data_IF_813202290908
#
_entry.id   IF_813202290908
#
_cell.length_a   1.000
_cell.length_b   1.000
_cell.length_c   1.000
_cell.angle_alpha   90.00
_cell.angle_beta   90.00
_cell.angle_gamma   90.00
#
_symmetry.space_group_name_H-M   'P 1'
#
loop_
_entity.id
_entity.type
_entity.pdbx_description
1 polymer ?
#
# COMPACT_ATOMS: atom_id res chain seq x y z
N UNK A 1 -22.28 -35.37 -7.29
CA UNK A 1 -20.83 -35.41 -7.43
C UNK A 1 -19.95 -34.18 -8.19
N UNK A 2 -19.01 -33.62 -7.04
CA UNK A 2 -18.12 -33.43 -7.73
C UNK A 2 -17.95 -32.42 -8.65
N UNK A 3 -17.55 -31.38 -9.18
CA UNK A 3 -16.31 -30.69 -8.83
C UNK A 3 -16.75 -28.93 -9.06
N UNK A 4 -16.64 -27.68 -8.11
CA UNK A 4 -15.27 -27.09 -7.88
C UNK A 4 -14.45 -26.12 -9.00
N UNK A 5 -14.67 -24.86 -8.03
CA UNK A 5 -13.68 -24.04 -8.74
C UNK A 5 -13.50 -22.95 -9.76
N UNK A 6 -14.11 -21.87 -9.58
CA UNK A 6 -14.02 -20.94 -10.65
C UNK A 6 -14.31 -19.52 -9.93
N UNK A 7 -13.47 -19.46 -9.22
CA UNK A 7 -13.52 -17.99 -8.58
C UNK A 7 -11.97 -17.63 -9.52
N UNK A 8 -12.15 -16.69 -10.63
CA UNK A 8 -11.17 -15.55 -11.29
C UNK A 8 -10.36 -15.11 -10.08
N UNK A 9 -9.07 -15.12 -10.24
CA UNK A 9 -8.27 -14.41 -9.16
C UNK A 9 -8.26 -12.84 -9.00
N UNK A 10 -8.91 -12.21 -7.98
CA UNK A 10 -8.91 -10.64 -8.54
C UNK A 10 -7.61 -10.29 -7.97
N UNK A 11 -6.50 -10.25 -8.43
CA UNK A 11 -5.01 -9.89 -8.67
C UNK A 11 -5.11 -8.47 -8.04
N UNK A 12 -4.36 -8.36 -6.65
CA UNK A 12 -3.94 -7.06 -6.66
C UNK A 12 -3.16 -6.25 -7.65
N UNK A 13 -3.66 -5.22 -7.96
CA UNK A 13 -2.45 -4.93 -9.19
C UNK A 13 -1.35 -3.70 -7.84
N UNK A 14 -0.81 -4.45 -7.86
CA UNK A 14 0.54 -3.73 -7.55
C UNK A 14 1.56 -4.17 -9.01
N UNK A 15 2.18 -2.81 -8.50
CA UNK A 15 3.31 -2.79 -9.75
C UNK A 15 4.10 -4.16 -9.98
N UNK A 16 4.11 -4.82 -11.00
CA UNK A 16 4.88 -6.18 -11.31
C UNK A 16 6.46 -5.86 -10.93
N UNK A 17 6.78 -6.26 -10.01
CA UNK A 17 8.48 -6.41 -9.54
C UNK A 17 8.36 -8.17 -9.40
N UNK A 18 9.54 -8.33 -9.98
CA UNK A 18 10.08 -9.46 -10.23
C UNK A 18 9.88 -10.92 -8.99
N UNK A 19 9.15 -11.46 -8.68
CA UNK A 19 8.18 -12.50 -7.88
C UNK A 19 10.01 -13.58 -7.36
N UNK A 20 10.43 -13.62 -8.16
CA UNK A 20 11.82 -14.60 -7.40
C UNK A 20 13.10 -13.45 -6.77
N UNK A 21 12.72 -12.16 -6.84
CA UNK A 21 14.23 -11.68 -6.04
C UNK A 21 12.89 -11.13 -4.53
N UNK A 22 11.91 -11.02 -4.56
CA UNK A 22 10.73 -10.84 -3.56
C UNK A 22 10.95 -11.67 -2.38
N UNK A 23 11.03 -13.00 -2.40
CA UNK A 23 10.97 -13.73 -1.46
C UNK A 23 12.23 -13.82 -0.41
N UNK A 24 13.91 -13.59 -1.03
CA UNK A 24 14.87 -13.35 -0.57
C UNK A 24 15.22 -12.12 -0.30
N UNK A 25 14.91 -11.30 -0.54
CA UNK A 25 14.94 -10.07 -0.54
C UNK A 25 14.25 -9.40 0.94
N UNK A 26 13.02 -9.84 0.90
CA UNK A 26 11.84 -9.74 1.91
C UNK A 26 12.69 -10.11 3.47
N UNK A 27 13.08 -11.84 2.94
CA UNK A 27 13.50 -12.60 4.23
C UNK A 27 14.65 -11.99 4.70
N UNK A 28 15.78 -11.26 3.70
CA UNK A 28 16.15 -10.34 4.45
C UNK A 28 16.26 -8.95 4.71
N UNK A 29 15.63 -8.42 4.94
CA UNK A 29 14.96 -7.22 4.94
C UNK A 29 13.94 -7.27 6.77
N UNK A 30 13.59 -8.84 6.74
CA UNK A 30 12.77 -8.73 7.82
C UNK A 30 13.62 -9.21 8.91
N UNK A 31 14.59 -10.26 8.52
CA UNK A 31 15.53 -10.29 9.64
C UNK A 31 16.46 -9.33 9.75
N UNK A 32 16.59 -8.27 9.56
CA UNK A 32 17.75 -7.30 9.62
C UNK A 32 16.91 -6.43 10.43
N UNK A 33 15.33 -6.23 10.42
CA UNK A 33 14.47 -5.44 10.89
C UNK A 33 14.50 -5.75 12.29
N UNK A 34 13.91 -7.00 12.34
CA UNK A 34 14.19 -8.15 14.05
C UNK A 34 15.37 -7.62 14.56
N UNK A 35 16.67 -7.51 14.06
CA UNK A 35 17.80 -7.24 14.95
C UNK A 35 17.47 -6.08 15.25
N UNK A 36 16.69 -4.65 14.63
CA UNK A 36 17.33 -3.60 14.90
C UNK A 36 16.09 -3.09 16.06
N UNK A 37 15.25 -3.79 16.44
CA UNK A 37 14.06 -3.72 17.19
C UNK A 37 13.98 -4.70 18.67
N UNK A 38 15.25 -4.06 19.35
CA UNK A 38 15.29 -5.22 20.77
C UNK A 38 14.91 -4.21 21.71
N UNK A 39 13.23 -4.29 22.18
CA UNK A 39 13.01 -3.69 23.11
C UNK A 39 12.75 -2.19 23.18
N UNK A 40 11.09 -2.18 22.31
CA UNK A 40 10.27 -0.40 22.37
C UNK A 40 8.60 -0.87 22.73
N UNK A 41 8.47 -0.23 23.64
CA UNK A 41 7.23 -0.46 23.36
C UNK A 41 6.15 -0.25 22.52
N UNK A 42 6.91 0.43 21.22
CA UNK A 42 5.97 0.54 20.06
C UNK A 42 5.27 -1.01 19.19
N UNK A 43 6.47 -1.96 19.54
CA UNK A 43 6.30 -3.28 19.06
C UNK A 43 5.27 -3.84 19.59
N UNK A 44 5.48 -3.90 21.05
CA UNK A 44 4.01 -4.83 21.69
C UNK A 44 2.84 -3.77 21.54
N UNK A 45 2.85 -2.02 20.75
CA UNK A 45 1.37 -1.75 20.86
C UNK A 45 1.28 -2.68 19.44
N UNK A 46 1.99 -2.55 18.18
CA UNK A 46 1.82 -2.97 17.13
C UNK A 46 1.38 -5.00 17.10
N UNK A 47 2.18 -5.67 18.28
CA UNK A 47 1.57 -7.12 18.38
C UNK A 47 0.37 -6.82 19.12
N UNK A 48 -0.03 -6.08 19.67
CA UNK A 48 -1.60 -5.85 20.32
C UNK A 48 -2.77 -5.48 19.55
N UNK A 49 -2.30 -5.09 17.98
CA UNK A 49 -3.03 -4.04 17.20
C UNK A 49 -3.36 -5.84 16.54
N UNK A 50 -2.22 -6.47 16.22
CA UNK A 50 -2.08 -7.87 15.84
C UNK A 50 -3.10 -8.72 16.16
N UNK A 51 -2.83 -8.82 17.62
CA UNK A 51 -3.67 -9.33 18.13
C UNK A 51 -5.04 -9.27 18.00
N UNK A 52 -5.60 -8.36 18.35
CA UNK A 52 -7.04 -7.66 17.99
C UNK A 52 -7.88 -7.87 16.76
N UNK A 53 -6.62 -8.03 15.63
CA UNK A 53 -7.12 -8.21 14.71
C UNK A 53 -7.36 -9.39 13.90
N UNK A 54 -6.40 -10.26 14.53
CA UNK A 54 -6.54 -12.06 14.67
C UNK A 54 -7.61 -12.42 15.32
N UNK A 55 -7.67 -12.01 16.39
CA UNK A 55 -9.20 -12.49 17.43
C UNK A 55 -11.14 -11.92 16.69
N UNK A 56 -11.06 -10.86 16.06
CA UNK A 56 -12.06 -10.38 14.91
C UNK A 56 -11.92 -11.11 13.70
N UNK A 57 -11.13 -11.73 13.26
CA UNK A 57 -11.11 -12.51 11.90
C UNK A 57 -11.46 -14.28 12.77
N UNK A 58 -10.72 -14.43 13.75
CA UNK A 58 -11.68 -15.60 14.50
C UNK A 58 -13.07 -15.62 14.75
N UNK A 59 -13.15 -14.43 15.54
CA UNK A 59 -15.04 -14.29 15.78
C UNK A 59 -16.08 -14.04 14.62
N UNK A 60 -15.24 -13.67 13.38
CA UNK A 60 -16.04 -13.73 12.26
C UNK A 60 -16.02 -15.13 11.72
N UNK A 61 -14.68 -15.83 11.77
CA UNK A 61 -14.80 -17.38 10.96
C UNK A 61 -16.06 -18.25 12.29
N UNK A 62 -16.38 -18.37 13.60
CA UNK A 62 -17.15 -18.34 14.10
C UNK A 62 -18.73 -18.64 13.79
N UNK A 63 -18.58 -17.13 13.17
CA UNK A 63 -20.23 -16.41 12.96
C UNK A 63 -20.36 -17.23 11.50
N UNK A 64 -19.69 -16.88 10.98
CA UNK A 64 -19.39 -17.48 9.44
C UNK A 64 -20.08 -19.28 9.57
N UNK A 65 -19.46 -19.75 10.73
CA UNK A 65 -19.60 -21.34 10.78
C UNK A 65 -21.13 -21.95 11.41
N UNK A 66 -21.87 -20.65 11.96
CA UNK A 66 -23.21 -20.64 12.30
C UNK A 66 -24.21 -20.38 11.65
N UNK A 67 -23.59 -19.45 10.44
CA UNK A 67 -24.83 -19.34 9.26
C UNK A 67 -25.87 -20.13 8.91
N UNK A 68 -26.66 -20.02 8.51
CA UNK A 68 -27.81 -20.58 8.00
C UNK A 68 -27.84 -20.62 6.78
N UNK A 69 -28.02 -21.78 5.96
CA UNK A 69 -28.65 -21.41 4.28
C UNK A 69 -29.43 -21.04 3.76
N UNK A 70 -30.46 -20.42 4.33
CA UNK A 70 -31.77 -20.04 4.64
C UNK A 70 -31.28 -18.18 4.63
N UNK A 71 -30.40 -18.00 5.67
CA UNK A 71 -30.17 -16.60 5.88
C UNK A 71 -29.23 -16.73 5.09
N UNK A 72 -28.24 -17.04 4.32
CA UNK A 72 -27.39 -16.44 3.22
C UNK A 72 -28.32 -16.05 1.97
N UNK A 73 -29.58 -16.82 1.92
CA UNK A 73 -30.34 -17.12 0.58
C UNK A 73 -30.83 -15.49 0.48
N UNK A 74 -31.87 -15.32 2.35
CA UNK A 74 -32.27 -14.33 2.43
C UNK A 74 -31.10 -12.72 1.74
N UNK A 75 -30.00 -12.97 2.26
CA UNK A 75 -29.01 -11.67 2.62
C UNK A 75 -28.65 -11.39 0.73
N UNK A 76 -28.14 -12.26 0.39
CA UNK A 76 -28.06 -12.85 -1.48
C UNK A 76 -29.52 -12.05 -2.06
N UNK A 77 -30.54 -12.18 -1.68
CA UNK A 77 -31.39 -11.87 -2.29
C UNK A 77 -31.48 -10.02 -1.94
N UNK A 78 -31.62 -9.83 -0.94
CA UNK A 78 -31.31 -8.51 -0.41
C UNK A 78 -30.19 -7.21 -1.51
N UNK A 79 -28.79 -8.39 -1.48
CA UNK A 79 -27.90 -7.80 -2.48
C UNK A 79 -27.85 -7.48 -3.57
N UNK A 80 -29.18 -8.59 -3.94
CA UNK A 80 -29.01 -8.42 -5.66
C UNK A 80 -30.09 -6.99 -5.52
N UNK A 81 -31.24 -7.06 -4.75
CA UNK A 81 -32.18 -5.57 -4.79
C UNK A 81 -31.40 -4.50 -5.04
N UNK A 82 -30.59 -4.06 -4.04
CA UNK A 82 -29.55 -3.20 -3.79
C UNK A 82 -28.79 -3.01 -5.06
N UNK A 83 -28.35 -3.83 -5.56
CA UNK A 83 -27.38 -4.00 -7.12
C UNK A 83 -28.30 -3.31 -8.12
N UNK A 84 -29.66 -4.02 -7.95
CA UNK A 84 -30.26 -3.52 -9.41
C UNK A 84 -30.83 -2.06 -8.79
N UNK A 85 -30.98 -1.79 -7.68
CA UNK A 85 -31.64 -0.40 -7.37
C UNK A 85 -30.10 1.03 -7.62
N UNK A 86 -28.87 0.15 -7.30
CA UNK A 86 -28.25 1.01 -7.20
C UNK A 86 -27.45 1.13 -8.98
N UNK A 87 -28.31 -0.17 -10.01
CA UNK A 87 -27.92 0.46 -11.03
C UNK A 87 -28.81 1.19 -12.24
N UNK A 88 -30.07 1.42 -11.44
CA UNK A 88 -31.31 2.23 -11.39
C UNK A 88 -30.84 3.40 -11.50
N UNK A 89 -30.02 3.78 -10.39
CA UNK A 89 -29.80 5.39 -9.90
C UNK A 89 -28.96 6.00 -10.73
N UNK A 90 -27.97 4.78 -11.27
CA UNK A 90 -26.24 5.41 -11.87
C UNK A 90 -26.11 4.89 -13.39
N UNK A 91 -27.42 4.58 -13.97
CA UNK A 91 -27.17 3.86 -15.35
C UNK A 91 -25.99 4.53 -15.97
N UNK A 92 -25.63 5.56 -15.85
CA UNK A 92 -24.42 5.78 -16.93
C UNK A 92 -22.96 5.36 -16.36
N UNK A 93 -23.24 4.83 -15.19
CA UNK A 93 -21.90 3.59 -14.88
C UNK A 93 -21.64 2.38 -15.47
N UNK A 94 -23.26 2.17 -16.28
CA UNK A 94 -22.86 0.63 -16.28
C UNK A 94 -23.45 0.34 -17.82
N UNK A 95 -23.31 1.60 -18.66
CA UNK A 95 -23.63 1.69 -20.37
C UNK A 95 -22.23 1.67 -20.87
N UNK A 96 -22.53 0.94 -22.26
CA UNK A 96 -21.17 1.20 -23.03
C UNK A 96 -21.38 1.77 -24.58
N UNK A 97 -20.87 2.48 -24.79
CA UNK A 97 -19.96 3.28 -24.21
C UNK A 97 -19.75 3.69 -23.21
N UNK A 98 -19.00 4.03 -22.20
CA UNK A 98 -19.06 4.85 -21.16
C UNK A 98 -19.34 6.27 -21.22
N UNK A 99 -20.04 6.92 -20.85
CA UNK A 99 -19.92 8.05 -20.99
C UNK A 99 -19.12 9.23 -20.20
N UNK A 100 -18.86 9.12 -19.33
CA UNK A 100 -17.20 9.87 -18.80
C UNK A 100 -16.04 8.59 -18.89
N UNK A 101 -15.16 9.38 -18.79
CA UNK A 101 -13.28 8.73 -18.92
C UNK A 101 -13.22 9.49 -17.75
N UNK A 102 -12.46 8.40 -16.55
CA UNK A 102 -11.62 8.75 -15.80
C UNK A 102 -10.49 8.89 -15.84
N UNK A 103 -9.47 9.80 -15.11
CA UNK A 103 -8.69 9.70 -15.00
C UNK A 103 -7.50 9.65 -13.88
N UNK A 104 -6.95 8.96 -13.52
CA UNK A 104 -6.39 9.12 -12.12
C UNK A 104 -4.84 8.77 -12.56
N UNK A 105 -4.34 10.24 -12.26
CA UNK A 105 -2.65 10.51 -12.16
C UNK A 105 -2.00 10.90 -10.90
N UNK A 106 -1.15 9.53 -10.56
CA UNK A 106 -0.03 9.73 -9.64
C UNK A 106 1.30 10.15 -9.43
N UNK A 107 1.90 10.43 -9.17
CA UNK A 107 2.96 10.91 -9.12
C UNK A 107 4.26 10.45 -8.00
N UNK A 108 5.01 9.48 -9.18
CA UNK A 108 5.95 8.55 -8.64
C UNK A 108 6.87 9.12 -7.63
N UNK A 109 7.16 8.27 -6.71
CA UNK A 109 8.01 8.86 -5.54
C UNK A 109 8.02 10.58 -5.45
N UNK A 110 7.34 11.18 -5.48
CA UNK A 110 7.21 12.57 -5.60
C UNK A 110 7.96 13.60 -4.68
N UNK A 111 7.98 13.63 -3.63
CA UNK A 111 8.90 14.41 -2.61
C UNK A 111 10.39 14.14 -3.27
N UNK A 112 10.91 12.61 -3.30
CA UNK A 112 12.17 12.54 -3.74
C UNK A 112 12.26 12.74 -5.12
N UNK A 113 11.43 13.12 -6.21
CA UNK A 113 11.72 13.28 -7.45
C UNK A 113 11.27 14.25 -7.46
N UNK A 114 10.76 15.33 -6.92
CA UNK A 114 11.06 17.28 -6.57
C UNK A 114 12.32 16.76 -6.25
N UNK A 115 12.94 16.41 -4.97
CA UNK A 115 14.55 16.84 -3.92
C UNK A 115 15.62 16.48 -5.58
N UNK A 116 15.11 15.37 -6.37
CA UNK A 116 16.10 14.68 -7.07
C UNK A 116 16.14 15.91 -8.61
N UNK A 117 15.02 16.02 -8.64
CA UNK A 117 14.81 17.50 -9.96
C UNK A 117 15.68 18.66 -9.53
N UNK A 118 15.96 19.10 -8.49
CA UNK A 118 16.95 20.00 -7.96
C UNK A 118 18.22 19.99 -7.64
N UNK A 119 18.26 18.38 -7.35
CA UNK A 119 20.13 17.89 -7.36
C UNK A 119 20.07 16.23 -7.93
N UNK A 120 20.81 16.82 -9.44
CA UNK A 120 20.43 14.95 -10.13
C UNK A 120 21.35 13.95 -9.70
N UNK A 121 22.11 14.42 -8.89
CA UNK A 121 22.99 13.06 -8.10
C UNK A 121 22.03 12.13 -7.16
N UNK A 122 20.79 12.85 -6.77
CA UNK A 122 20.49 11.87 -5.89
C UNK A 122 19.39 10.66 -6.83
N UNK A 123 19.98 11.31 -7.81
CA UNK A 123 18.66 9.70 -8.78
C UNK A 123 19.58 8.10 -9.01
N UNK A 124 20.86 8.68 -8.53
CA UNK A 124 21.87 7.40 -9.16
C UNK A 124 22.12 6.98 -6.99
N UNK A 125 21.45 7.64 -6.54
CA UNK A 125 22.19 7.06 -4.92
C UNK A 125 20.73 7.15 -3.92
N UNK A 126 20.53 5.54 -2.98
CA UNK A 126 19.66 5.73 -2.46
C UNK A 126 18.95 6.62 -1.73
N UNK A 127 18.25 7.40 -1.87
CA UNK A 127 17.18 8.73 -0.72
C UNK A 127 16.12 8.43 -0.27
N UNK A 128 16.21 8.71 1.07
CA UNK A 128 14.94 9.18 1.89
C UNK A 128 14.91 9.99 1.85
N UNK A 129 13.43 11.18 1.49
CA UNK A 129 12.87 12.45 2.26
C UNK A 129 12.27 11.57 3.56
N UNK A 130 12.96 12.92 4.74
CA UNK A 130 11.72 12.81 6.03
C UNK A 130 12.60 13.20 7.03
N UNK A 131 13.10 12.53 7.81
CA UNK A 131 13.94 12.90 9.05
C UNK A 131 14.48 10.87 9.77
N UNK A 132 14.99 11.11 10.56
CA UNK A 132 15.28 10.17 11.52
C UNK A 132 14.60 9.21 11.86
N UNK A 133 12.99 10.01 12.45
CA UNK A 133 12.14 9.89 13.37
C UNK A 133 10.73 8.61 11.74
N UNK A 134 11.51 9.21 10.72
CA UNK A 134 10.08 8.64 9.96
C UNK A 134 10.98 9.81 8.51
N UNK A 135 10.33 8.58 7.57
CA UNK A 135 10.58 8.97 5.96
C UNK A 135 9.06 8.74 5.51
N UNK A 136 8.57 10.21 5.06
CA UNK A 136 7.99 10.55 3.94
C UNK A 136 7.69 9.60 2.63
N UNK A 137 8.89 9.31 2.01
CA UNK A 137 8.87 8.56 0.89
C UNK A 137 10.46 8.33 0.62
N UNK A 138 10.62 7.51 -0.21
CA UNK A 138 11.71 7.56 -0.65
C UNK A 138 11.62 7.23 -2.32
N UNK A 139 13.27 7.01 -2.83
CA UNK A 139 13.32 6.84 -4.10
C UNK A 139 13.42 5.67 -4.54
N UNK A 140 13.40 5.46 -5.97
CA UNK A 140 13.36 3.76 -6.37
C UNK A 140 14.59 2.84 -5.63
N UNK A 141 15.76 3.74 -6.03
CA UNK A 141 17.37 3.16 -5.21
C UNK A 141 16.77 2.70 -4.22
N UNK A 142 16.31 3.19 -3.46
CA UNK A 142 16.26 3.29 -2.02
C UNK A 142 15.12 1.90 -1.66
N UNK A 143 14.39 1.68 -2.23
CA UNK A 143 13.28 0.53 -2.33
C UNK A 143 13.80 -0.87 -3.08
N UNK A 144 14.90 -0.27 -3.86
CA UNK A 144 15.59 -1.73 -4.17
C UNK A 144 16.48 -2.70 -2.81
N UNK A 145 16.17 -1.83 -1.97
CA UNK A 145 16.97 -2.35 -0.14
C UNK A 145 15.85 -2.80 0.41
N UNK A 146 14.69 -2.32 0.10
CA UNK A 146 13.14 -2.78 1.24
C UNK A 146 12.99 -0.96 1.78
N UNK A 147 13.38 -0.44 1.10
CA UNK A 147 13.22 0.73 2.34
C UNK A 147 11.59 1.48 1.68
N UNK A 148 10.80 1.68 2.64
CA UNK A 148 9.52 2.31 2.12
C UNK A 148 8.87 3.63 2.71
N UNK A 149 7.96 3.93 2.28
CA UNK A 149 7.56 5.11 2.79
C UNK A 149 7.03 4.88 4.67
N UNK A 150 6.72 5.50 5.48
CA UNK A 150 6.61 5.10 6.83
C UNK A 150 7.44 4.48 7.47
N UNK A 151 8.45 4.17 7.26
CA UNK A 151 9.68 3.45 7.59
C UNK A 151 10.11 4.64 8.37
N UNK A 152 10.76 3.99 9.91
CA UNK A 152 11.81 4.94 10.55
C UNK A 152 12.90 5.27 10.06
N UNK A 153 13.57 6.77 10.15
CA UNK A 153 14.74 6.62 8.95
C UNK A 153 15.91 5.92 9.81
N UNK A 154 15.86 5.77 10.90
CA UNK A 154 17.01 4.96 11.77
C UNK A 154 16.93 3.70 11.29
N UNK A 155 16.28 2.94 11.45
CA UNK A 155 15.69 1.79 10.64
C UNK A 155 15.81 1.60 9.61
N UNK A 156 15.73 2.18 8.55
CA UNK A 156 15.86 2.42 7.02
C UNK A 156 17.66 2.66 6.69
N UNK A 157 18.23 3.26 7.78
CA UNK A 157 20.09 3.51 7.94
C UNK A 157 20.42 1.85 8.40
N UNK A 158 20.00 1.41 8.87
CA UNK A 158 20.13 -0.07 9.53
C UNK A 158 20.55 -0.97 7.88
N UNK A 159 19.04 -0.92 7.63
CA UNK A 159 18.79 -1.74 6.18
C UNK A 159 19.75 -1.01 5.25
N UNK A 160 20.19 -0.11 5.19
CA UNK A 160 20.66 0.67 3.93
C UNK A 160 21.71 1.77 4.47
N UNK A 161 23.39 1.45 4.95
CA UNK A 161 23.99 2.42 5.79
C UNK A 161 24.26 3.48 4.63
N UNK A 162 24.50 3.51 3.45
CA UNK A 162 24.13 4.67 2.41
C UNK A 162 22.76 5.06 1.93
N UNK A 163 21.98 5.30 2.52
CA UNK A 163 20.89 5.66 2.35
C UNK A 163 21.05 7.22 2.73
N UNK A 164 21.04 8.09 1.75
CA UNK A 164 20.83 9.71 2.34
C UNK A 164 19.77 9.87 2.53
N UNK A 165 19.26 10.93 3.69
CA UNK A 165 18.65 11.01 3.93
C UNK A 165 18.28 12.88 3.85
N UNK A 166 17.40 13.26 3.66
CA UNK A 166 17.18 14.74 3.17
C UNK A 166 15.84 15.05 3.95
N UNK A 167 16.01 16.59 4.13
CA UNK A 167 14.31 17.19 4.72
C UNK A 167 13.61 16.94 3.37
N UNK A 168 12.51 17.19 4.02
CA UNK A 168 11.09 17.72 2.83
C UNK A 168 11.37 18.94 2.98
N UNK A 169 11.46 19.43 1.34
CA UNK A 169 10.94 21.09 1.26
C UNK A 169 9.71 20.78 0.34
N UNK A 170 8.70 21.60 1.51
CA UNK A 170 7.66 21.71 1.64
C UNK A 170 7.09 22.49 0.00
N UNK A 171 7.52 23.50 0.09
CA UNK A 171 7.45 24.90 -0.66
C UNK A 171 7.82 24.79 -1.45
N UNK A 172 9.04 24.24 -2.32
CA UNK A 172 9.17 23.44 -3.46
C UNK A 172 8.16 22.36 -3.65
N UNK A 173 7.90 21.70 -3.27
CA UNK A 173 7.07 20.63 -4.07
C UNK A 173 5.52 21.25 -4.21
N UNK A 174 5.19 22.19 -3.10
CA UNK A 174 3.83 23.07 -3.24
C UNK A 174 4.22 23.71 -4.98
N UNK A 175 5.43 24.34 -5.08
CA UNK A 175 5.23 25.12 -6.10
C UNK A 175 5.58 24.11 -7.38
N UNK A 176 5.93 22.95 -7.51
CA UNK A 176 6.16 21.87 -8.21
C UNK A 176 4.41 21.50 -9.08
N UNK A 177 3.49 21.03 -7.58
CA UNK A 177 2.41 20.58 -7.59
C UNK A 177 1.63 21.87 -8.26
N UNK A 178 1.24 22.85 -8.27
CA UNK A 178 0.71 23.95 -8.40
C UNK A 178 1.18 24.18 -10.28
N UNK A 179 2.48 23.70 -10.76
CA UNK A 179 2.90 23.51 -11.93
C UNK A 179 1.97 22.99 -12.37
N UNK A 180 2.37 21.71 -12.41
CA UNK A 180 1.66 20.44 -12.67
C UNK A 180 0.16 20.80 -12.60
N UNK A 181 -0.55 21.12 -11.73
CA UNK A 181 -2.03 21.37 -11.95
C UNK A 181 -2.44 22.47 -13.18
N UNK A 182 -1.53 23.56 -13.20
CA UNK A 182 -1.72 24.77 -14.07
C UNK A 182 -1.50 24.34 -15.72
N UNK A 183 -0.88 22.82 -15.72
CA UNK A 183 -0.41 22.85 -17.19
C UNK A 183 -0.70 21.03 -17.49
#
# INVERSE_FOLDING_TARGET
MEDSNNIQNLSTQDTPLNTIKDEKSNVLSIKNIGIATLDDSFNENQDNKLYKIREKSFDLKLKLKFLTKSQIDVSKLYIKKLTTQFQIDFPGLFVFPPHYIYTHIDLDSFYASCESLDNPHYKDIPLGVGSMNMLATCNYKAREYGIKAGMPGYMAKQICPMLHIVKCDFLNTICILRWLWKY
#
